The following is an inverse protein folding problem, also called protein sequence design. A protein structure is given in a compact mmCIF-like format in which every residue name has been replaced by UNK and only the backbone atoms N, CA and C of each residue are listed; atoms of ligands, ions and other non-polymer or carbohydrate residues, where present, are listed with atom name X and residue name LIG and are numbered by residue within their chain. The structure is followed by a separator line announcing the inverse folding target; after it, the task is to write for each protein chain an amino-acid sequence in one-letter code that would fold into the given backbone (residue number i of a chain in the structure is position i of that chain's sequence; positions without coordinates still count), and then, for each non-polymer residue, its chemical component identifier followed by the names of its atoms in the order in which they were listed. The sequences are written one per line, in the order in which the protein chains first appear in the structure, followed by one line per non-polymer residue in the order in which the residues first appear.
data_IF_147552601843
#
_entry.id   IF_147552601843
#
_cell.length_a   1.000
_cell.length_b   1.000
_cell.length_c   1.000
_cell.angle_alpha   90.00
_cell.angle_beta   90.00
_cell.angle_gamma   90.00
#
_symmetry.space_group_name_H-M   'P 1'
#
loop_
_entity.id
_entity.type
_entity.pdbx_description
1 polymer ?
#
# COMPACT_ATOMS: atom_id res chain seq x y z
N UNK A 1 18.69 -16.14 -16.70
CA UNK A 1 19.34 -16.09 -15.43
C UNK A 1 19.00 -14.89 -14.31
N UNK A 2 18.22 -13.72 -15.44
CA UNK A 2 17.68 -12.45 -14.62
C UNK A 2 16.29 -12.83 -13.68
N UNK A 3 15.22 -13.79 -14.26
CA UNK A 3 14.28 -14.43 -14.09
C UNK A 3 14.30 -15.13 -12.70
N UNK A 4 15.34 -15.72 -12.40
CA UNK A 4 16.22 -16.73 -11.61
C UNK A 4 16.74 -16.23 -10.34
N UNK A 5 16.88 -14.69 -10.74
CA UNK A 5 17.15 -13.89 -9.54
C UNK A 5 16.09 -13.25 -8.88
N UNK A 6 15.31 -13.05 -9.58
CA UNK A 6 14.03 -12.51 -9.21
C UNK A 6 13.05 -13.27 -8.38
N UNK A 7 13.45 -14.52 -8.68
CA UNK A 7 12.74 -15.80 -7.63
C UNK A 7 13.71 -15.68 -6.15
N UNK A 8 15.00 -15.54 -6.27
CA UNK A 8 16.02 -15.78 -5.45
C UNK A 8 15.85 -14.30 -4.50
N UNK A 9 15.46 -13.25 -5.18
CA UNK A 9 14.98 -11.97 -4.23
C UNK A 9 13.88 -12.32 -3.19
N UNK A 10 12.88 -12.95 -4.11
CA UNK A 10 11.90 -13.35 -2.71
C UNK A 10 12.09 -14.40 -1.79
N UNK A 11 13.66 -14.68 -1.95
CA UNK A 11 13.98 -15.61 -0.72
C UNK A 11 14.18 -15.59 0.59
N UNK A 12 13.23 -15.04 1.52
CA UNK A 12 13.60 -14.62 3.01
C UNK A 12 14.59 -15.72 3.49
N UNK A 13 15.81 -15.50 4.04
CA UNK A 13 16.41 -16.44 4.91
C UNK A 13 15.72 -16.78 6.14
N UNK A 14 14.65 -16.73 6.72
CA UNK A 14 14.39 -16.67 8.19
C UNK A 14 13.19 -17.75 7.38
N UNK A 15 12.37 -17.77 6.51
CA UNK A 15 11.70 -18.43 5.50
C UNK A 15 12.46 -20.12 5.40
N UNK A 16 13.35 -19.64 5.12
CA UNK A 16 14.08 -21.25 4.50
C UNK A 16 14.57 -21.72 6.23
N UNK A 17 15.40 -20.83 6.83
CA UNK A 17 15.00 -21.51 8.24
C UNK A 17 13.86 -21.93 8.94
N UNK A 18 12.59 -21.50 8.82
CA UNK A 18 11.51 -22.08 8.95
C UNK A 18 10.76 -23.31 8.31
N UNK A 19 11.20 -23.41 7.22
CA UNK A 19 11.37 -24.51 6.05
C UNK A 19 11.97 -25.78 7.21
N UNK A 20 12.86 -25.16 7.39
CA UNK A 20 13.77 -26.50 8.01
C UNK A 20 13.99 -26.93 9.85
N UNK A 21 13.12 -25.96 10.50
CA UNK A 21 13.52 -26.30 11.59
C UNK A 21 12.19 -26.16 12.51
N UNK A 22 11.26 -25.53 11.88
CA UNK A 22 9.35 -25.79 12.62
C UNK A 22 8.26 -26.55 12.03
N UNK A 23 7.88 -26.50 10.62
CA UNK A 23 6.58 -27.29 9.95
C UNK A 23 6.76 -27.32 8.92
N UNK A 24 7.42 -27.83 8.25
CA UNK A 24 7.77 -28.66 6.57
C UNK A 24 6.63 -28.24 5.57
N UNK A 25 5.37 -28.99 6.20
CA UNK A 25 3.82 -29.30 6.02
C UNK A 25 3.15 -28.45 5.82
N UNK A 26 3.62 -27.03 6.92
CA UNK A 26 2.55 -25.99 6.75
C UNK A 26 3.28 -24.71 6.25
N UNK A 27 4.62 -24.73 5.92
CA UNK A 27 5.24 -24.08 5.21
C UNK A 27 5.00 -24.44 3.50
N UNK A 28 4.90 -25.25 2.62
CA UNK A 28 4.91 -26.15 2.04
C UNK A 28 2.83 -25.57 1.61
N UNK A 29 2.04 -26.14 2.31
CA UNK A 29 0.64 -25.38 2.39
C UNK A 29 0.86 -23.81 2.42
N UNK A 30 1.29 -22.75 2.99
CA UNK A 30 1.44 -21.71 3.24
C UNK A 30 1.40 -21.26 1.72
N UNK A 31 2.78 -21.87 0.86
CA UNK A 31 3.53 -21.58 -0.63
C UNK A 31 2.73 -21.96 -1.63
N UNK A 32 2.07 -23.08 -1.44
CA UNK A 32 0.48 -23.47 -2.30
C UNK A 32 -0.91 -22.32 -2.28
N UNK A 33 -1.25 -22.31 -1.12
CA UNK A 33 -2.04 -21.60 -0.93
C UNK A 33 -1.84 -19.82 -1.52
N UNK A 34 -0.76 -19.39 -1.08
CA UNK A 34 -0.05 -17.86 -1.63
C UNK A 34 -0.30 -18.25 -3.16
N UNK A 35 0.78 -19.14 -3.64
CA UNK A 35 0.58 -19.60 -5.33
C UNK A 35 -0.91 -19.46 -6.19
N UNK A 36 -1.62 -20.20 -5.23
CA UNK A 36 -2.94 -20.30 -5.96
C UNK A 36 -3.97 -19.36 -5.45
N UNK A 37 -3.54 -18.56 -4.73
CA UNK A 37 -3.84 -16.93 -4.41
C UNK A 37 -4.00 -16.05 -5.05
N UNK A 38 -2.41 -16.15 -6.15
CA UNK A 38 -1.66 -15.62 -6.94
C UNK A 38 -2.46 -15.39 -8.56
N UNK A 39 -2.36 -16.89 -8.45
CA UNK A 39 -2.84 -17.55 -9.71
C UNK A 39 -4.62 -17.21 -10.53
N UNK A 40 -5.05 -17.38 -8.73
CA UNK A 40 -6.84 -17.09 -9.02
C UNK A 40 -7.05 -15.66 -9.71
N UNK A 41 -6.34 -14.49 -9.69
CA UNK A 41 -5.87 -13.17 -10.00
C UNK A 41 -6.59 -13.75 -11.78
N UNK A 42 -7.92 -13.61 -12.14
CA UNK A 42 -8.49 -13.39 -13.57
C UNK A 42 -7.59 -12.37 -14.60
N UNK A 43 -6.98 -13.38 -15.67
CA UNK A 43 -6.97 -12.20 -16.82
C UNK A 43 -7.03 -10.87 -16.81
N UNK A 44 -8.38 -10.81 -16.56
CA UNK A 44 -8.99 -9.29 -16.71
C UNK A 44 -8.69 -7.99 -15.37
N UNK A 45 -7.66 -8.71 -15.00
CA UNK A 45 -6.47 -8.49 -14.11
C UNK A 45 -4.87 -7.82 -14.74
N UNK A 46 -5.00 -8.27 -15.85
CA UNK A 46 -3.70 -7.89 -16.47
C UNK A 46 -3.27 -6.13 -16.30
N UNK A 47 -4.45 -5.39 -16.32
CA UNK A 47 -4.19 -4.14 -16.28
C UNK A 47 -4.84 -3.61 -14.82
N UNK A 48 -4.36 -2.66 -14.58
CA UNK A 48 -4.65 -1.90 -13.51
C UNK A 48 -5.97 -0.40 -14.49
N UNK A 49 -6.96 -0.37 -14.75
CA UNK A 49 -7.88 0.45 -15.42
C UNK A 49 -6.88 1.75 -14.88
N UNK A 50 -6.39 2.22 -16.28
CA UNK A 50 -5.71 3.81 -16.36
C UNK A 50 -7.23 4.91 -16.58
N UNK A 51 -7.55 5.78 -15.89
CA UNK A 51 -8.59 6.83 -16.19
C UNK A 51 -8.05 8.46 -16.08
N UNK A 52 -7.92 9.07 -16.47
CA UNK A 52 -7.43 10.32 -16.46
C UNK A 52 -8.32 11.18 -15.07
N UNK A 53 -7.45 12.19 -14.63
CA UNK A 53 -8.19 13.00 -13.76
C UNK A 53 -9.37 13.80 -14.25
N UNK A 54 -9.18 13.99 -15.06
CA UNK A 54 -10.05 14.98 -15.18
C UNK A 54 -11.47 14.17 -15.79
N UNK A 55 -11.41 12.98 -16.42
CA UNK A 55 -12.33 12.34 -16.48
C UNK A 55 -12.99 12.05 -14.90
N UNK A 56 -12.14 11.69 -13.81
CA UNK A 56 -12.70 11.63 -12.90
C UNK A 56 -13.57 12.65 -11.74
N UNK A 57 -12.76 13.77 -12.02
CA UNK A 57 -13.87 15.40 -11.62
C UNK A 57 -14.28 15.86 -12.43
N UNK A 58 -14.55 15.55 -13.81
CA UNK A 58 -15.46 16.16 -14.32
C UNK A 58 -15.37 17.76 -14.58
N UNK A 59 -16.73 18.41 -14.22
CA UNK A 59 -16.62 20.15 -14.57
C UNK A 59 -15.80 20.39 -12.78
N UNK A 60 -15.95 19.75 -11.95
CA UNK A 60 -15.49 20.03 -10.94
C UNK A 60 -13.85 20.31 -10.86
N UNK A 61 -13.74 21.66 -9.64
CA UNK A 61 -12.22 22.21 -9.67
C UNK A 61 -12.27 22.30 -8.18
N UNK A 62 -11.45 21.26 -7.48
CA UNK A 62 -11.50 21.68 -6.45
C UNK A 62 -10.56 22.56 -6.09
N UNK A 63 -10.25 23.23 -5.08
CA UNK A 63 -9.18 23.81 -4.88
C UNK A 63 -8.75 23.31 -3.58
N UNK A 64 -6.84 22.91 -3.70
CA UNK A 64 -6.27 22.06 -2.62
C UNK A 64 -5.37 22.84 -1.95
N UNK A 65 -4.90 22.27 -0.98
CA UNK A 65 -3.57 22.95 -0.29
C UNK A 65 -2.66 21.75 -0.35
N UNK A 66 -1.13 22.22 -1.15
CA UNK A 66 -0.36 21.24 -1.41
C UNK A 66 0.89 21.98 -1.02
N UNK A 67 1.54 21.42 -0.49
CA UNK A 67 3.08 21.32 0.37
C UNK A 67 3.77 20.48 -0.68
N UNK A 68 4.35 21.19 -1.38
CA UNK A 68 5.89 20.51 -2.52
C UNK A 68 7.10 20.68 -1.57
N UNK A 69 7.56 19.37 -1.41
CA UNK A 69 9.01 18.71 -0.69
C UNK A 69 9.33 18.08 -1.69
N UNK A 70 11.19 18.43 -1.00
CA UNK A 70 11.90 17.36 -1.88
C UNK A 70 11.29 15.42 -1.63
N UNK A 71 11.32 15.05 -2.88
CA UNK A 71 11.24 13.82 -2.85
C UNK A 71 12.28 13.16 -1.76
N UNK A 72 11.39 12.41 -0.70
CA UNK A 72 12.33 11.22 0.32
C UNK A 72 11.90 10.05 -0.04
N UNK A 73 12.56 8.84 -0.26
CA UNK A 73 12.04 7.49 -0.18
C UNK A 73 10.98 6.90 0.72
N UNK A 74 9.70 6.87 -0.03
CA UNK A 74 8.61 6.51 0.42
C UNK A 74 7.25 7.52 0.66
N UNK A 75 7.80 8.61 -0.24
CA UNK A 75 6.82 10.31 0.09
C UNK A 75 6.31 9.59 -1.39
N UNK A 76 4.82 9.93 -1.70
CA UNK A 76 3.95 10.37 -2.83
C UNK A 76 4.62 11.30 -3.84
N UNK A 77 4.92 11.06 -4.65
CA UNK A 77 5.22 12.51 -5.54
C UNK A 77 4.29 12.90 -5.98
N UNK A 78 4.91 14.88 -5.80
CA UNK A 78 4.09 15.76 -5.77
C UNK A 78 2.91 15.89 -6.44
N UNK A 79 2.76 15.19 -7.89
CA UNK A 79 2.11 15.09 -8.41
C UNK A 79 1.07 13.79 -8.36
N UNK A 80 1.17 12.79 -7.58
CA UNK A 80 0.28 11.72 -7.71
C UNK A 80 -0.29 12.61 -6.08
N UNK A 81 0.40 13.18 -5.43
CA UNK A 81 -0.36 13.80 -4.17
C UNK A 81 -1.49 14.94 -4.44
N UNK A 82 -1.39 15.64 -5.51
CA UNK A 82 -2.19 16.46 -6.34
C UNK A 82 -3.42 15.55 -6.69
N UNK A 83 -3.15 14.97 -6.98
CA UNK A 83 -4.06 13.85 -8.20
C UNK A 83 -4.78 12.96 -6.73
N UNK A 84 -4.30 12.92 -5.73
CA UNK A 84 -4.94 12.23 -4.76
C UNK A 84 -6.24 13.29 -4.10
N UNK A 85 -5.30 14.72 -3.53
CA UNK A 85 -5.73 15.46 -2.92
C UNK A 85 -7.01 16.16 -3.73
N UNK A 86 -6.98 16.30 -4.99
CA UNK A 86 -7.93 16.91 -5.67
C UNK A 86 -9.38 15.99 -6.07
N UNK A 87 -8.78 14.60 -5.84
CA UNK A 87 -10.25 13.77 -5.79
C UNK A 87 -10.71 13.83 -4.35
N UNK A 88 -10.13 13.37 -2.95
CA UNK A 88 -10.50 13.94 -1.82
C UNK A 88 -10.85 15.18 -1.50
N UNK A 89 -11.11 16.40 -1.91
CA UNK A 89 -11.64 17.33 -2.22
C UNK A 89 -13.06 17.46 -3.08
N UNK A 90 -12.92 16.79 -3.85
CA UNK A 90 -13.86 16.68 -4.53
C UNK A 90 -15.13 16.04 -4.50
N UNK A 91 -14.36 14.73 -3.68
CA UNK A 91 -15.39 14.06 -3.04
C UNK A 91 -16.05 13.89 -1.48
N UNK A 92 -15.18 14.65 -0.84
CA UNK A 92 -15.53 15.51 0.36
C UNK A 92 -15.87 14.40 1.24
N UNK A 93 -15.02 13.14 1.39
CA UNK A 93 -15.78 12.20 2.38
C UNK A 93 -15.65 12.70 3.71
N UNK A 94 -16.62 11.80 4.50
CA UNK A 94 -16.65 12.02 5.79
C UNK A 94 -15.82 10.92 6.41
N UNK A 95 -15.26 9.72 5.86
CA UNK A 95 -14.05 8.90 6.36
C UNK A 95 -12.95 8.68 5.64
N UNK A 96 -11.98 8.59 6.13
CA UNK A 96 -10.76 8.24 5.17
C UNK A 96 -9.87 7.10 5.76
N UNK A 97 -9.55 5.87 4.83
CA UNK A 97 -9.18 4.74 5.43
C UNK A 97 -7.83 4.79 4.76
N UNK A 98 -6.53 5.06 5.78
CA UNK A 98 -5.15 5.11 4.84
C UNK A 98 -4.27 3.95 5.57
N UNK A 99 -3.52 3.66 4.36
CA UNK A 99 -2.57 2.18 4.54
C UNK A 99 -1.41 2.53 4.15
N UNK A 100 -0.46 2.43 5.48
CA UNK A 100 0.76 2.86 5.09
C UNK A 100 0.94 3.98 5.24
N UNK A 101 1.44 4.87 6.30
CA UNK A 101 1.24 6.06 6.96
C UNK A 101 2.09 7.15 6.60
N UNK A 102 3.58 6.18 6.19
CA UNK A 102 4.93 6.98 5.73
C UNK A 102 5.02 8.37 6.07
N UNK A 103 5.27 8.16 7.68
CA UNK A 103 5.97 8.85 8.29
C UNK A 103 4.71 10.12 8.58
N UNK A 104 3.29 10.04 8.09
CA UNK A 104 2.02 10.90 8.29
C UNK A 104 2.12 12.06 7.29
N UNK A 105 2.81 12.33 6.53
CA UNK A 105 3.41 13.15 5.18
C UNK A 105 1.71 13.06 4.65
N UNK A 106 1.35 12.21 3.92
CA UNK A 106 0.14 12.19 3.05
C UNK A 106 -0.66 11.91 4.26
N UNK A 107 -1.10 11.75 5.29
CA UNK A 107 -2.12 12.07 6.21
C UNK A 107 -2.35 13.41 6.98
N UNK A 108 -1.15 14.07 7.56
CA UNK A 108 -1.33 15.59 7.29
C UNK A 108 -2.11 16.15 6.28
N UNK A 109 -1.65 16.07 4.77
CA UNK A 109 -2.39 16.74 3.75
C UNK A 109 -3.25 16.76 3.43
N UNK A 110 -3.93 15.60 3.46
CA UNK A 110 -5.14 14.87 3.44
C UNK A 110 -6.04 15.68 4.88
N UNK A 111 -6.11 16.06 6.34
CA UNK A 111 -6.22 16.58 6.90
C UNK A 111 -6.41 18.06 6.99
N UNK A 112 -5.36 18.44 6.48
CA UNK A 112 -5.21 19.83 6.21
C UNK A 112 -6.58 20.13 4.82
N UNK A 113 -6.84 19.48 4.00
CA UNK A 113 -7.68 19.41 3.12
C UNK A 113 -8.96 19.14 3.71
N UNK A 114 -9.15 17.60 4.28
CA UNK A 114 -11.09 18.21 4.76
C UNK A 114 -11.22 18.18 6.41
N UNK A 115 -11.76 19.46 6.25
CA UNK A 115 -11.78 20.05 7.00
C UNK A 115 -12.96 19.28 8.19
N UNK A 116 -13.79 18.50 8.43
CA UNK A 116 -14.61 17.74 8.94
C UNK A 116 -14.23 16.23 9.00
N UNK A 117 -13.32 15.85 8.00
CA UNK A 117 -13.24 13.79 7.56
C UNK A 117 -12.76 13.41 8.60
N UNK A 118 -12.90 12.13 8.71
CA UNK A 118 -12.20 11.35 9.76
C UNK A 118 -11.23 10.54 9.28
N UNK A 119 -9.72 10.32 9.23
CA UNK A 119 -8.85 9.56 8.52
C UNK A 119 -8.40 8.86 9.84
N UNK A 120 -8.60 7.66 9.73
CA UNK A 120 -8.41 6.24 9.93
C UNK A 120 -7.15 6.02 9.10
N UNK A 121 -6.03 5.97 10.28
CA UNK A 121 -4.47 5.25 9.84
C UNK A 121 -4.23 3.91 10.27
N UNK A 122 -3.85 3.23 8.96
CA UNK A 122 -3.54 1.78 9.82
C UNK A 122 -1.80 1.76 9.44
N UNK A 123 -1.16 1.71 9.86
CA UNK A 123 0.44 1.27 9.69
C UNK A 123 0.95 0.23 10.15
N UNK A 124 2.30 -0.57 9.65
CA UNK A 124 2.70 -1.78 9.31
C UNK A 124 3.28 -1.89 10.99
N UNK A 125 3.43 -3.00 11.92
CA UNK A 125 4.10 -2.41 13.16
C UNK A 125 5.58 -2.45 12.68
N UNK A 126 5.83 -1.30 13.74
CA UNK A 126 7.61 -1.33 13.58
C UNK A 126 8.44 -2.24 14.17
N UNK A 127 8.25 -3.29 14.55
CA UNK A 127 8.93 -4.60 14.57
C UNK A 127 7.78 -5.83 14.65
N UNK A 128 8.09 -6.57 13.63
CA UNK A 128 7.62 -7.93 13.65
C UNK A 128 9.03 -8.45 14.75
N UNK A 129 9.06 -7.87 16.21
CA UNK A 129 9.84 -8.44 17.38
C UNK A 129 8.74 -9.53 17.45
N UNK A 130 9.67 -10.78 16.91
CA UNK A 130 8.78 -12.09 17.44
C UNK A 130 8.61 -12.52 19.02
N UNK A 131 7.55 -12.00 19.56
CA UNK A 131 7.26 -11.92 20.93
C UNK A 131 6.66 -14.09 20.82
N UNK A 132 7.78 -14.48 21.48
CA UNK A 132 7.35 -16.01 21.40
C UNK A 132 6.34 -16.31 22.11
N UNK A 133 5.27 -16.92 21.79
CA UNK A 133 3.89 -16.78 23.48
C UNK A 133 5.11 -18.21 24.02
N UNK A 134 5.10 -17.58 25.20
CA UNK A 134 5.08 -18.45 26.70
C UNK A 134 4.71 -20.03 26.06
N UNK A 135 5.57 -21.20 26.32
CA UNK A 135 4.85 -22.95 26.25
C UNK A 135 3.94 -23.22 27.29
#
# INVERSE_FOLDING_TARGET
MKQLIKVLLGFNAISLIYLICLKPKQFLRACSSAFTASRSMTPKLNAIPEVSLGHILGDRRPTIRLIVRRYENGILPSEHTMALLSILVAEAPSEVLEIGTYMGHTTRQMAENLETGIIHTVDLPQSFSVERDPE
#
